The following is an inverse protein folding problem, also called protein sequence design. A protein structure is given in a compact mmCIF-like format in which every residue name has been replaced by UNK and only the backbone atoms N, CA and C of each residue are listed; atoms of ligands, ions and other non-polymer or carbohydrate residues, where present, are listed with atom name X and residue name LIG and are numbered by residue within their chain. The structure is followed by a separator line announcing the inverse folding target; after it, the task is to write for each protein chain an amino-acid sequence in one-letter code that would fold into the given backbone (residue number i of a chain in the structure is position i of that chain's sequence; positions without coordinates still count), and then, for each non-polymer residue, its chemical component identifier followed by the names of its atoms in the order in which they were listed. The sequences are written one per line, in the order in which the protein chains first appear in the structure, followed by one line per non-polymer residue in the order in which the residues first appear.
data_IF_879650707860
#
_entry.id   IF_879650707860
#
_cell.length_a   1.000
_cell.length_b   1.000
_cell.length_c   1.000
_cell.angle_alpha   90.00
_cell.angle_beta   90.00
_cell.angle_gamma   90.00
#
_symmetry.space_group_name_H-M   'P 1'
#
loop_
_entity.id
_entity.type
_entity.pdbx_description
1 polymer ?
#
# COMPACT_ATOMS: atom_id res chain seq x y z
N UNK A 1 -15.83 1.70 -24.73
CA UNK A 1 -14.84 2.13 -24.03
C UNK A 1 -13.87 1.06 -24.34
N UNK A 2 -12.43 1.72 -24.40
CA UNK A 2 -11.32 1.12 -24.22
C UNK A 2 -11.00 1.15 -22.78
N UNK A 3 -10.33 -0.04 -22.03
CA UNK A 3 -9.44 0.08 -20.94
C UNK A 3 -9.13 1.34 -20.34
N UNK A 4 -8.49 2.26 -21.08
CA UNK A 4 -7.90 3.25 -20.52
C UNK A 4 -8.67 4.45 -20.32
N UNK A 5 -9.77 4.47 -20.93
CA UNK A 5 -10.93 5.35 -20.96
C UNK A 5 -11.76 5.02 -19.83
N UNK A 6 -11.98 3.74 -19.50
CA UNK A 6 -12.66 3.29 -18.38
C UNK A 6 -11.71 3.40 -17.10
N UNK A 7 -10.70 3.47 -16.93
CA UNK A 7 -9.48 3.86 -16.01
C UNK A 7 -9.85 5.33 -15.77
N UNK A 8 -9.37 6.07 -16.66
CA UNK A 8 -9.96 7.72 -16.55
C UNK A 8 -11.18 8.04 -16.18
N UNK A 9 -12.31 7.59 -16.65
CA UNK A 9 -13.06 7.90 -15.54
C UNK A 9 -13.47 6.81 -13.87
N UNK A 10 -12.95 6.29 -14.13
CA UNK A 10 -12.52 5.83 -12.45
C UNK A 10 -12.12 6.97 -11.49
N UNK A 11 -10.61 7.39 -11.94
CA UNK A 11 -9.83 7.91 -11.09
C UNK A 11 -10.36 9.26 -11.30
N UNK A 12 -11.24 9.79 -12.54
CA UNK A 12 -11.73 11.39 -12.27
C UNK A 12 -10.75 11.83 -12.79
N UNK A 13 -9.71 11.54 -13.84
CA UNK A 13 -8.91 12.61 -14.60
C UNK A 13 -8.37 11.71 -16.08
N UNK A 14 -8.88 13.09 -16.73
CA UNK A 14 -8.22 12.52 -18.28
C UNK A 14 -6.95 13.25 -19.08
N UNK A 15 -6.44 11.94 -19.27
CA UNK A 15 -5.10 12.48 -19.75
C UNK A 15 -5.42 12.76 -20.91
N UNK A 16 -4.31 14.30 -20.87
CA UNK A 16 -4.08 15.37 -22.44
C UNK A 16 -3.10 13.96 -23.26
N UNK A 17 -2.59 13.46 -23.06
CA UNK A 17 -1.30 12.49 -23.39
C UNK A 17 -1.80 10.97 -22.88
N UNK A 18 -2.44 10.35 -23.50
CA UNK A 18 -3.15 8.85 -23.58
C UNK A 18 -1.70 7.97 -23.77
N UNK A 19 -0.64 8.46 -23.82
CA UNK A 19 0.43 7.71 -23.77
C UNK A 19 1.39 7.44 -22.91
N UNK A 20 1.08 8.61 -21.72
CA UNK A 20 1.59 8.33 -20.66
C UNK A 20 1.16 7.65 -19.67
N UNK A 21 0.00 7.59 -20.17
CA UNK A 21 -1.22 6.70 -18.89
C UNK A 21 -1.14 5.20 -19.25
N UNK A 22 -0.52 5.01 -20.38
CA UNK A 22 -0.48 3.76 -20.87
C UNK A 22 0.96 3.07 -20.40
N UNK A 23 2.35 3.75 -20.76
CA UNK A 23 3.41 3.71 -20.01
C UNK A 23 3.09 3.39 -18.43
N UNK A 24 2.58 4.22 -17.33
CA UNK A 24 2.43 4.35 -16.00
C UNK A 24 1.76 2.36 -15.93
N UNK A 25 0.54 2.40 -17.02
CA UNK A 25 0.19 1.17 -16.90
C UNK A 25 1.03 -0.10 -17.36
N UNK A 26 2.07 0.16 -17.59
CA UNK A 26 2.87 -1.01 -18.68
C UNK A 26 4.13 -1.56 -17.38
N UNK A 27 3.63 -2.57 -16.87
CA UNK A 27 4.75 -3.65 -16.37
C UNK A 27 6.56 -3.75 -16.85
N UNK A 28 7.22 -3.87 -16.41
CA UNK A 28 8.55 -4.25 -16.86
C UNK A 28 7.88 -5.63 -17.75
N UNK A 29 7.99 -6.02 -16.75
CA UNK A 29 7.26 -7.77 -17.66
C UNK A 29 7.17 -7.68 -18.86
N UNK A 30 6.02 -7.00 -19.18
CA UNK A 30 5.32 -6.51 -20.47
C UNK A 30 6.12 -6.37 -21.59
N UNK A 31 6.62 -4.73 -21.49
CA UNK A 31 7.89 -4.24 -21.82
C UNK A 31 8.98 -4.99 -22.23
N UNK A 32 9.42 -5.96 -21.56
CA UNK A 32 10.32 -6.82 -21.93
C UNK A 32 10.11 -8.27 -22.99
N UNK A 33 9.22 -8.35 -23.11
CA UNK A 33 8.58 -9.69 -23.73
C UNK A 33 8.14 -8.84 -25.24
N UNK A 34 8.17 -7.31 -25.33
CA UNK A 34 7.99 -6.64 -26.99
C UNK A 34 9.38 -6.11 -26.93
N UNK A 35 10.54 -6.58 -26.27
CA UNK A 35 11.69 -5.82 -26.34
C UNK A 35 11.72 -4.27 -26.47
N UNK A 36 10.49 -3.48 -26.04
CA UNK A 36 10.64 -2.04 -25.54
C UNK A 36 10.44 -1.21 -24.00
N UNK A 37 11.47 -2.07 -23.62
CA UNK A 37 12.03 -1.82 -22.32
C UNK A 37 12.31 -0.02 -21.88
N UNK A 38 11.95 0.88 -22.55
CA UNK A 38 11.77 2.19 -22.07
C UNK A 38 10.46 1.99 -22.01
N UNK A 39 9.41 1.98 -21.87
CA UNK A 39 7.90 1.96 -22.33
C UNK A 39 6.98 1.20 -21.28
N UNK A 40 8.24 1.04 -20.17
CA UNK A 40 7.85 0.45 -19.07
C UNK A 40 7.53 1.78 -17.97
N UNK A 41 6.98 1.20 -16.94
CA UNK A 41 6.59 1.84 -15.79
C UNK A 41 7.36 2.84 -14.62
N UNK A 42 8.83 1.85 -14.46
CA UNK A 42 10.48 2.34 -13.38
C UNK A 42 10.24 3.98 -13.39
N UNK A 43 10.33 4.49 -14.42
CA UNK A 43 10.75 5.71 -14.47
C UNK A 43 9.42 6.98 -13.74
N UNK A 44 7.79 6.36 -14.07
CA UNK A 44 7.00 6.83 -13.41
C UNK A 44 6.70 6.91 -12.25
N UNK A 45 7.06 5.26 -11.83
CA UNK A 45 7.04 5.37 -10.56
C UNK A 45 8.32 6.25 -9.87
N UNK A 46 9.38 6.05 -9.80
CA UNK A 46 10.38 6.60 -9.10
C UNK A 46 9.95 8.26 -8.90
N UNK A 47 9.22 8.87 -10.32
CA UNK A 47 8.88 10.33 -10.02
C UNK A 47 7.65 10.67 -8.88
N UNK A 48 6.37 9.12 -9.13
CA UNK A 48 5.26 9.74 -8.58
C UNK A 48 5.53 9.15 -7.15
N UNK A 49 6.43 8.06 -6.32
CA UNK A 49 7.00 8.14 -5.36
C UNK A 49 7.71 9.84 -4.60
N UNK A 50 8.49 10.54 -5.12
CA UNK A 50 8.82 11.87 -4.86
C UNK A 50 7.68 12.49 -4.73
N UNK A 51 6.53 13.04 -5.65
CA UNK A 51 5.48 13.64 -5.55
C UNK A 51 4.50 12.86 -4.45
N UNK A 52 4.34 11.68 -4.28
CA UNK A 52 3.44 11.11 -3.25
C UNK A 52 3.85 11.62 -1.63
N UNK A 53 5.50 11.32 -1.76
CA UNK A 53 6.47 11.69 -0.33
C UNK A 53 5.88 13.09 0.12
N UNK A 54 6.31 13.99 -0.98
CA UNK A 54 5.64 15.64 -0.77
C UNK A 54 4.56 15.70 -0.78
N UNK A 55 3.62 15.64 -1.10
CA UNK A 55 2.06 15.78 -0.69
C UNK A 55 1.23 15.56 0.65
N UNK A 56 2.55 13.55 0.88
CA UNK A 56 2.16 13.11 2.44
C UNK A 56 2.45 14.13 2.82
N UNK A 57 3.43 14.31 3.19
CA UNK A 57 4.74 15.41 3.84
C UNK A 57 3.60 16.63 4.28
N UNK A 58 3.63 17.34 3.53
CA UNK A 58 2.68 18.45 2.91
C UNK A 58 0.95 18.09 4.16
N UNK A 59 0.76 17.63 4.07
CA UNK A 59 -0.69 17.01 4.14
C UNK A 59 -0.64 16.69 6.21
N UNK A 60 0.55 16.03 5.92
CA UNK A 60 0.78 15.82 7.50
C UNK A 60 1.14 16.87 8.67
N UNK A 61 2.29 17.50 7.84
CA UNK A 61 2.43 18.86 8.71
C UNK A 61 1.40 20.23 9.14
N UNK A 62 0.49 20.19 8.01
CA UNK A 62 -0.47 20.93 8.31
C UNK A 62 -1.58 20.61 8.56
N UNK A 63 -1.94 19.00 8.68
CA UNK A 63 -3.49 18.44 9.60
C UNK A 63 -2.84 17.75 11.17
N UNK A 64 -1.16 17.99 11.59
CA UNK A 64 -1.09 17.11 12.64
C UNK A 64 -0.05 17.76 13.51
N UNK A 65 -0.29 18.96 13.26
CA UNK A 65 0.60 20.45 14.24
C UNK A 65 1.45 19.95 15.33
N UNK A 66 0.77 18.80 16.31
CA UNK A 66 0.89 18.34 17.53
C UNK A 66 1.90 17.72 17.29
N UNK A 67 2.45 16.47 16.66
CA UNK A 67 3.06 15.78 16.44
C UNK A 67 4.81 16.06 15.75
N UNK A 68 5.83 14.82 16.97
CA UNK A 68 6.84 15.83 16.15
C UNK A 68 7.08 15.20 15.33
N UNK A 69 8.75 15.77 14.74
CA UNK A 69 8.69 14.95 13.54
C UNK A 69 9.21 13.60 13.15
N UNK A 70 9.95 12.88 14.46
CA UNK A 70 10.07 11.83 14.24
C UNK A 70 7.99 10.83 13.86
N UNK A 71 7.36 11.07 14.56
CA UNK A 71 6.27 10.63 14.62
C UNK A 71 5.09 11.13 13.06
N UNK A 72 5.72 12.39 12.48
CA UNK A 72 5.43 12.51 11.21
C UNK A 72 5.72 11.75 10.41
N UNK A 73 7.26 11.21 10.38
CA UNK A 73 7.99 10.80 9.82
C UNK A 73 7.65 9.21 9.87
N UNK A 74 7.24 8.63 10.81
CA UNK A 74 6.66 7.40 11.02
C UNK A 74 5.11 7.04 10.77
N UNK A 75 4.25 8.03 10.79
CA UNK A 75 2.78 7.97 10.04
C UNK A 75 3.22 8.49 8.62
N UNK A 76 3.78 8.99 7.82
CA UNK A 76 4.13 9.20 6.49
C UNK A 76 4.49 7.69 5.97
N UNK A 77 5.97 6.70 6.44
CA UNK A 77 6.32 5.82 6.08
C UNK A 77 4.83 4.63 6.53
N UNK A 78 4.34 5.01 7.23
CA UNK A 78 2.94 3.97 7.31
C UNK A 78 1.80 4.18 6.14
N UNK A 79 1.69 5.31 5.65
CA UNK A 79 0.80 6.11 4.39
C UNK A 79 1.36 5.46 3.44
N UNK A 80 2.21 5.97 2.50
CA UNK A 80 2.90 5.66 1.54
C UNK A 80 4.01 4.08 1.47
N UNK A 81 3.47 3.40 2.18
CA UNK A 81 4.23 1.89 2.36
C UNK A 81 3.63 0.94 1.47
N UNK A 82 4.25 -0.16 0.84
CA UNK A 82 3.57 -1.37 -0.30
C UNK A 82 2.17 -1.68 -0.13
N UNK A 83 2.53 -2.28 1.18
CA UNK A 83 0.80 -2.78 1.63
C UNK A 83 -0.33 -1.90 1.64
N UNK A 84 -0.59 -0.34 2.25
CA UNK A 84 -1.07 0.66 2.25
C UNK A 84 -0.96 1.22 0.77
N UNK A 85 -0.61 1.08 -0.27
CA UNK A 85 -0.66 1.73 -1.47
C UNK A 85 -1.87 0.63 -2.32
N UNK A 86 -1.04 -0.45 -2.25
CA UNK A 86 -1.65 -1.51 -2.54
C UNK A 86 -3.16 -1.80 -2.19
N UNK A 87 -3.80 -1.51 -0.80
CA UNK A 87 -4.45 -1.69 -0.75
C UNK A 87 -5.56 -0.39 -0.96
N UNK A 88 -4.89 0.91 -0.91
CA UNK A 88 -5.32 2.00 -1.85
C UNK A 88 -5.95 1.38 -3.36
N UNK A 89 -5.35 0.58 -4.13
CA UNK A 89 -5.19 0.31 -5.33
C UNK A 89 -6.80 -0.04 -5.80
N UNK A 90 -7.78 -0.77 -4.55
CA UNK A 90 -8.31 -2.05 -4.89
C UNK A 90 -10.11 -0.78 -5.22
N UNK A 91 -9.81 0.38 -4.67
CA UNK A 91 -10.92 1.20 -5.04
C UNK A 91 -11.03 1.99 -6.75
N UNK A 92 -10.19 1.57 -6.94
CA UNK A 92 -9.67 1.96 -8.52
C UNK A 92 -9.73 0.97 -9.42
N UNK A 93 -9.38 -0.30 -8.86
CA UNK A 93 -9.03 -1.40 -9.75
C UNK A 93 -8.41 -1.75 -10.78
N UNK A 94 -7.45 -1.05 -10.08
CA UNK A 94 -5.94 -0.61 -10.91
C UNK A 94 -5.27 -2.13 -11.34
N UNK A 95 -5.42 -3.16 -10.71
CA UNK A 95 -5.07 -4.43 -11.58
C UNK A 95 -5.29 -5.18 -12.59
N UNK A 96 -6.77 -4.21 -12.71
CA UNK A 96 -7.12 -5.01 -13.93
C UNK A 96 -6.80 -4.17 -15.35
N UNK A 97 -6.55 -2.96 -15.01
CA UNK A 97 -5.75 -2.23 -15.92
C UNK A 97 -4.23 -2.41 -16.01
N UNK A 98 -3.22 -3.08 -15.28
CA UNK A 98 -2.18 -2.98 -15.48
C UNK A 98 -1.79 -4.27 -16.64
N UNK A 99 -0.77 -3.67 -17.50
CA UNK A 99 -0.47 -4.88 -18.62
C UNK A 99 1.22 -5.53 -17.79
N UNK A 100 0.76 -6.78 -17.98
CA UNK A 100 1.81 -7.53 -17.09
C UNK A 100 2.20 -8.58 -18.88
N UNK A 101 3.67 -9.19 -18.20
CA UNK A 101 3.78 -10.24 -19.29
C UNK A 101 3.35 -11.90 -18.99
N UNK A 102 3.57 -12.57 -19.77
CA UNK A 102 2.68 -14.06 -19.52
C UNK A 102 3.12 -14.57 -18.34
N UNK A 103 4.45 -14.42 -18.31
CA UNK A 103 4.77 -15.36 -17.03
C UNK A 103 3.94 -14.53 -15.57
N UNK A 104 4.57 -12.97 -15.41
CA UNK A 104 3.54 -12.50 -14.23
C UNK A 104 2.13 -12.47 -14.59
N UNK A 105 1.57 -12.31 -15.42
CA UNK A 105 0.17 -12.79 -15.59
C UNK A 105 -0.44 -14.30 -14.77
N UNK A 106 0.39 -15.20 -15.10
CA UNK A 106 0.38 -16.47 -14.87
C UNK A 106 0.56 -16.66 -13.15
N UNK A 107 1.28 -16.23 -12.97
CA UNK A 107 1.58 -16.35 -10.98
C UNK A 107 0.95 -15.22 -10.50
N UNK A 108 -0.08 -14.65 -11.02
CA UNK A 108 -1.11 -14.13 -10.33
C UNK A 108 -0.74 -12.53 -10.21
N UNK A 109 0.65 -11.97 -10.88
CA UNK A 109 0.89 -10.59 -10.48
C UNK A 109 0.16 -9.59 -10.54
N UNK A 110 -1.56 -9.31 -11.11
CA UNK A 110 -2.69 -8.33 -10.78
C UNK A 110 -3.00 -8.27 -9.44
N UNK A 111 -2.31 -9.16 -8.42
CA UNK A 111 -2.99 -9.34 -6.88
C UNK A 111 -1.33 -8.88 -6.32
N UNK A 112 -0.60 -8.74 -7.15
CA UNK A 112 0.87 -8.64 -6.37
C UNK A 112 1.00 -7.34 -6.09
N UNK A 113 1.19 -6.87 -4.61
CA UNK A 113 1.13 -5.70 -3.61
C UNK A 113 1.81 -4.42 -3.97
N UNK A 114 3.28 -5.34 -4.72
CA UNK A 114 4.72 -4.25 -5.27
C UNK A 114 4.32 -3.89 -6.41
N UNK A 115 3.67 -5.00 -7.58
CA UNK A 115 3.39 -4.29 -8.25
C UNK A 115 1.84 -3.64 -8.69
N UNK A 116 1.08 -3.16 -7.95
CA UNK A 116 0.04 -2.55 -7.53
C UNK A 116 0.90 -1.18 -6.71
N UNK A 117 1.67 -1.36 -6.13
CA UNK A 117 2.12 -0.22 -5.62
C UNK A 117 2.78 0.85 -6.35
N UNK A 118 3.62 -0.26 -6.94
CA UNK A 118 4.77 0.43 -8.15
C UNK A 118 3.68 1.26 -9.54
N UNK A 119 2.52 0.49 -9.59
CA UNK A 119 1.52 0.89 -10.47
C UNK A 119 1.16 2.50 -10.15
N UNK A 120 0.71 2.30 -9.14
CA UNK A 120 -0.24 3.05 -8.41
C UNK A 120 0.72 4.57 -8.48
N UNK A 121 2.02 4.68 -7.60
CA UNK A 121 3.27 5.63 -7.83
C UNK A 121 3.31 6.08 -9.32
N UNK A 122 3.67 4.81 -10.12
CA UNK A 122 3.39 5.04 -11.83
C UNK A 122 2.51 6.15 -12.08
N UNK A 123 1.35 6.08 -12.30
CA UNK A 123 -0.05 6.63 -12.03
C UNK A 123 0.08 8.42 -11.64
N UNK A 124 0.42 8.62 -10.62
CA UNK A 124 0.82 9.92 -9.53
C UNK A 124 1.71 10.40 -10.61
N UNK A 125 3.22 9.65 -10.57
CA UNK A 125 3.35 10.44 -12.24
C UNK A 125 3.58 11.06 -13.38
N UNK A 126 3.03 9.97 -13.26
CA UNK A 126 2.01 10.29 -15.33
C UNK A 126 0.91 11.32 -14.71
N UNK A 127 0.01 11.53 -13.80
CA UNK A 127 -0.31 12.58 -13.74
C UNK A 127 -0.05 13.93 -13.74
N UNK A 128 0.91 13.71 -12.87
CA UNK A 128 2.02 14.93 -12.74
C UNK A 128 2.50 15.55 -13.80
N UNK A 129 3.00 14.82 -14.86
CA UNK A 129 3.54 15.19 -15.75
C UNK A 129 2.62 15.48 -17.08
N UNK A 130 1.36 15.22 -16.93
CA UNK A 130 0.85 15.40 -17.73
C UNK A 130 -0.48 16.86 -17.50
N UNK A 131 -0.52 16.62 -16.06
CA UNK A 131 -1.41 17.85 -15.56
C UNK A 131 -0.58 18.78 -14.24
N UNK A 132 -0.12 18.29 -13.78
CA UNK A 132 1.11 19.26 -13.28
C UNK A 132 0.73 18.72 -11.35
N UNK A 133 1.23 19.37 -10.35
CA UNK A 133 1.36 19.65 -9.07
C UNK A 133 -0.08 18.94 -8.64
N UNK A 134 -0.82 20.03 -8.77
CA UNK A 134 -2.30 20.27 -8.59
C UNK A 134 -3.16 18.96 -8.62
N UNK A 135 -3.28 18.73 -10.12
CA UNK A 135 -3.69 17.54 -10.22
C UNK A 135 -3.32 16.13 -9.28
N UNK A 136 -2.01 15.89 -9.52
CA UNK A 136 -1.46 14.78 -8.51
C UNK A 136 -1.65 14.72 -6.98
N UNK A 137 -1.75 16.13 -6.76
CA UNK A 137 -2.11 16.40 -5.10
C UNK A 137 -3.65 16.12 -5.17
N UNK A 138 -4.59 16.62 -5.97
CA UNK A 138 -6.02 15.91 -5.33
C UNK A 138 -6.12 14.45 -5.81
N UNK A 139 -5.54 13.62 -6.62
CA UNK A 139 -5.60 12.55 -6.74
C UNK A 139 -4.98 11.56 -5.64
N UNK A 140 -3.95 12.26 -4.95
CA UNK A 140 -3.18 11.76 -3.41
C UNK A 140 -4.02 11.43 -2.83
N UNK A 141 -4.91 13.02 -2.24
CA UNK A 141 -5.45 13.47 -1.42
C UNK A 141 -7.33 12.40 -1.47
N UNK A 142 -7.61 12.26 -2.66
CA UNK A 142 -8.58 11.81 -2.96
C UNK A 142 -8.31 9.91 -2.76
N UNK A 143 -7.62 9.03 -3.03
CA UNK A 143 -7.27 7.99 -3.11
C UNK A 143 -6.36 7.18 -2.11
N UNK A 144 -5.63 8.26 -1.23
CA UNK A 144 -4.26 7.88 -0.37
C UNK A 144 -4.19 8.37 0.73
N UNK A 145 -5.12 9.51 0.96
CA UNK A 145 -4.85 9.99 2.10
C UNK A 145 -6.27 10.71 2.73
N UNK A 146 -6.99 9.62 2.42
CA UNK A 146 -8.01 8.94 2.98
C UNK A 146 -8.25 8.00 4.01
N UNK A 147 -9.12 8.20 5.35
CA UNK A 147 -9.08 7.83 6.62
C UNK A 147 -7.78 7.15 7.10
N UNK A 148 -7.12 8.09 7.01
CA UNK A 148 -5.49 8.09 8.07
C UNK A 148 -5.67 7.55 9.29
N UNK A 149 -6.72 7.21 10.03
CA UNK A 149 -6.92 6.56 11.73
C UNK A 149 -6.43 5.33 11.37
N UNK A 150 -7.56 4.79 10.00
CA UNK A 150 -7.52 3.17 10.11
C UNK A 150 -6.25 2.73 10.04
N UNK A 151 -5.49 3.18 8.53
CA UNK A 151 -4.23 3.14 8.10
C UNK A 151 -2.85 3.72 9.18
N UNK A 152 -2.90 4.59 10.15
CA UNK A 152 -2.29 4.30 11.19
C UNK A 152 -2.06 3.28 11.95
N UNK A 153 -3.76 2.90 12.48
CA UNK A 153 -4.36 1.64 13.38
C UNK A 153 -3.80 -0.02 12.71
N UNK A 154 -3.08 0.40 11.09
CA UNK A 154 -3.15 -0.97 10.52
C UNK A 154 -1.55 -0.81 10.82
N UNK A 155 -0.50 0.38 10.23
CA UNK A 155 0.68 0.09 10.27
C UNK A 155 1.09 0.19 11.81
N UNK A 156 0.97 0.75 12.71
CA UNK A 156 1.25 0.88 14.19
C UNK A 156 0.50 -0.46 14.78
N UNK A 157 0.19 -0.98 14.40
CA UNK A 157 -0.45 -2.09 15.27
C UNK A 157 -0.44 -2.73 16.05
N UNK A 158 1.11 -2.91 16.09
CA UNK A 158 2.45 -4.01 17.15
C UNK A 158 2.47 -3.02 18.37
N UNK A 159 2.61 -1.66 18.20
CA UNK A 159 3.27 -0.68 18.77
C UNK A 159 2.03 -0.10 19.71
N UNK A 160 0.34 0.20 18.90
CA UNK A 160 0.08 0.66 19.62
C UNK A 160 -0.52 -0.71 20.58
N UNK A 161 -0.82 -1.83 20.19
CA UNK A 161 -1.50 -2.87 21.13
C UNK A 161 -0.40 -2.92 21.89
N UNK A 162 0.82 -3.07 22.28
CA UNK A 162 1.77 -3.49 22.81
C UNK A 162 1.32 -2.48 24.34
N UNK A 163 1.59 -0.80 23.95
CA UNK A 163 0.77 0.09 24.83
C UNK A 163 -0.41 -0.03 25.34
N UNK A 164 -2.12 -0.57 24.68
CA UNK A 164 -3.22 -0.71 25.20
C UNK A 164 -2.87 -2.06 26.30
N UNK A 165 -2.36 -3.30 25.50
CA UNK A 165 -1.72 -4.20 27.13
C UNK A 165 -1.19 -3.49 28.24
N UNK A 166 -0.27 -2.94 27.92
CA UNK A 166 0.57 -2.70 29.06
C UNK A 166 -0.38 -1.73 30.19
N UNK A 167 -1.24 -1.04 29.86
CA UNK A 167 -2.21 0.13 29.71
C UNK A 167 -3.33 -0.80 30.90
N UNK A 168 -3.67 -2.25 30.31
CA UNK A 168 -5.24 -2.52 31.24
C UNK A 168 -4.76 -3.71 31.24
N UNK A 169 -3.99 -4.39 31.32
CA UNK A 169 -3.76 -5.68 31.68
C UNK A 169 -2.20 -5.79 32.40
N UNK A 170 -2.45 -6.92 33.53
CA UNK A 170 -1.31 -7.48 34.10
C UNK A 170 -0.43 -8.75 33.19
N UNK A 171 -0.75 -9.36 32.49
CA UNK A 171 -0.05 -9.83 31.63
C UNK A 171 0.42 -9.46 30.67
N UNK A 172 1.34 -9.86 29.96
CA UNK A 172 2.14 -9.56 28.74
C UNK A 172 1.49 -9.89 27.83
N UNK A 173 1.72 -8.97 26.24
CA UNK A 173 1.64 -9.37 24.84
C UNK A 173 2.60 -10.60 24.38
N UNK A 174 2.73 -11.38 24.12
CA UNK A 174 2.99 -12.40 23.09
C UNK A 174 2.59 -12.45 21.73
N UNK A 175 3.21 -12.91 20.59
CA UNK A 175 3.20 -13.59 19.67
C UNK A 175 3.53 -15.07 19.39
N UNK A 176 2.57 -16.19 19.27
CA UNK A 176 2.80 -17.09 18.88
C UNK A 176 2.73 -17.87 17.43
N UNK A 177 3.53 -18.40 16.85
CA UNK A 177 3.96 -18.66 15.94
C UNK A 177 2.27 -19.87 15.84
N UNK A 178 2.02 -19.73 14.80
CA UNK A 178 0.81 -21.51 14.43
C UNK A 178 1.15 -22.29 13.42
N UNK A 179 1.39 -21.49 12.39
CA UNK A 179 1.73 -22.16 11.05
C UNK A 179 3.14 -21.57 10.61
N UNK A 180 3.84 -22.26 9.66
CA UNK A 180 4.79 -22.06 8.55
C UNK A 180 4.90 -22.84 7.19
N UNK A 181 3.78 -22.09 6.10
CA UNK A 181 3.81 -23.21 5.24
C UNK A 181 4.44 -22.29 3.94
N UNK A 182 4.33 -23.41 2.81
CA UNK A 182 5.16 -22.97 1.22
C UNK A 182 6.51 -23.08 1.40
N UNK A 183 7.08 -22.95 -0.01
CA UNK A 183 7.81 -23.05 -0.67
C UNK A 183 8.88 -22.03 0.38
N UNK A 184 10.36 -22.05 0.31
CA UNK A 184 10.98 -21.03 0.52
C UNK A 184 10.92 -19.46 0.29
N UNK A 185 10.86 -19.99 -1.38
CA UNK A 185 10.43 -18.22 -2.30
C UNK A 185 9.06 -17.52 -2.15
N UNK A 186 8.64 -19.07 -1.41
CA UNK A 186 6.72 -17.99 -1.16
C UNK A 186 6.26 -18.65 0.50
N UNK A 187 6.49 -18.50 1.17
CA UNK A 187 6.98 -18.61 2.80
C UNK A 187 5.45 -18.06 3.12
N UNK A 188 4.39 -18.55 3.67
CA UNK A 188 3.13 -18.01 4.65
C UNK A 188 3.42 -18.20 6.14
N UNK A 189 3.45 -17.03 7.03
CA UNK A 189 3.16 -17.70 8.52
C UNK A 189 2.29 -17.42 8.87
N UNK A 190 1.36 -17.81 9.60
CA UNK A 190 0.53 -17.36 10.46
C UNK A 190 0.39 -17.24 11.89
N UNK A 191 0.27 -15.92 12.53
CA UNK A 191 0.80 -15.74 14.07
C UNK A 191 -0.75 -16.11 14.93
N UNK A 192 -0.69 -15.71 16.30
CA UNK A 192 -1.82 -15.60 17.47
C UNK A 192 -1.28 -14.39 18.14
N UNK A 193 -1.83 -13.25 18.15
CA UNK A 193 -1.37 -12.13 19.42
C UNK A 193 -2.37 -13.10 20.44
N UNK A 194 -1.51 -12.50 22.05
CA UNK A 194 -1.91 -13.25 23.01
C UNK A 194 -1.78 -12.16 24.37
N UNK A 195 -2.81 -12.12 25.25
CA UNK A 195 -2.08 -11.74 26.32
C UNK A 195 -2.92 -13.15 27.14
N UNK A 196 -1.28 -13.18 28.02
CA UNK A 196 -1.12 -14.31 28.88
C UNK A 196 -1.65 -16.02 28.03
N UNK A 197 -2.54 -16.58 28.10
CA UNK A 197 -2.62 -17.20 27.91
C UNK A 197 -4.00 -17.17 26.61
N UNK A 198 -4.42 -16.00 26.39
CA UNK A 198 -5.56 -15.46 25.62
C UNK A 198 -5.28 -15.06 24.13
N UNK A 199 -6.16 -16.02 23.79
CA UNK A 199 -6.07 -15.68 21.84
C UNK A 199 -6.63 -14.10 22.02
N UNK A 200 -5.97 -13.58 21.17
CA UNK A 200 -6.76 -11.92 21.00
C UNK A 200 -7.04 -11.66 19.84
N UNK A 201 -6.52 -12.34 18.50
CA UNK A 201 -6.30 -12.08 17.10
C UNK A 201 -5.28 -12.90 16.50
N UNK A 202 -5.48 -12.89 15.13
CA UNK A 202 -4.62 -13.72 14.71
C UNK A 202 -4.34 -13.31 13.05
N UNK A 203 -3.06 -13.44 12.71
CA UNK A 203 -2.48 -12.85 10.96
C UNK A 203 -1.95 -13.65 10.39
N UNK A 204 -2.13 -13.15 9.30
CA UNK A 204 -0.80 -14.34 8.12
C UNK A 204 -0.28 -12.90 7.35
N UNK A 205 1.06 -13.73 7.34
CA UNK A 205 1.73 -12.79 6.02
C UNK A 205 2.88 -13.70 5.53
N UNK A 206 3.31 -12.97 4.67
CA UNK A 206 4.93 -13.44 4.15
C UNK A 206 5.81 -14.05 4.82
N UNK A 207 6.01 -12.82 5.76
CA UNK A 207 6.75 -12.72 7.02
C UNK A 207 6.70 -13.24 8.27
N UNK A 208 7.21 -13.31 9.31
CA UNK A 208 6.50 -13.55 10.98
C UNK A 208 6.19 -11.76 11.08
N UNK A 209 7.28 -11.07 10.60
CA UNK A 209 6.84 -9.70 11.67
C UNK A 209 5.54 -9.23 10.56
N UNK A 210 5.36 -9.30 9.28
CA UNK A 210 4.09 -8.66 8.50
C UNK A 210 2.54 -9.74 9.40
N UNK A 211 2.77 -11.24 9.73
CA UNK A 211 1.77 -11.87 10.28
C UNK A 211 1.61 -11.51 11.70
N UNK A 212 2.52 -11.04 12.56
CA UNK A 212 2.34 -10.47 13.92
C UNK A 212 1.85 -9.24 13.81
N UNK A 213 2.02 -8.05 12.61
CA UNK A 213 1.51 -7.06 12.32
C UNK A 213 -0.07 -7.21 11.93
N UNK A 214 -0.11 -8.52 11.68
CA UNK A 214 -1.65 -8.02 11.19
C UNK A 214 -2.09 -8.96 11.73
N UNK A 215 -2.02 -10.00 12.97
CA UNK A 215 -2.59 -9.97 13.87
C UNK A 215 -2.70 -8.93 15.28
N UNK A 216 -2.17 -8.55 15.65
CA UNK A 216 -2.35 -7.10 15.72
C UNK A 216 -3.11 -6.31 16.10
N UNK A 217 -3.25 -6.24 14.22
CA UNK A 217 -4.32 -5.21 13.86
C UNK A 217 -5.92 -5.57 14.13
N UNK A 218 -5.76 -7.16 14.07
CA UNK A 218 -7.07 -7.49 14.46
C UNK A 218 -7.84 -7.69 15.83
N UNK A 219 -6.72 -8.17 16.39
CA UNK A 219 -6.53 -7.77 18.13
C UNK A 219 -7.11 -6.20 18.65
N UNK A 220 -6.59 -5.67 18.23
CA UNK A 220 -7.67 -3.71 18.53
C UNK A 220 -8.49 -3.75 17.58
N UNK A 221 -9.12 -4.09 16.53
CA UNK A 221 -10.58 -4.24 16.45
C UNK A 221 -11.72 -4.86 16.92
N UNK A 222 -10.62 -6.10 17.47
CA UNK A 222 -11.83 -6.70 18.65
C UNK A 222 -11.70 -6.13 19.83
N UNK A 223 -10.68 -5.07 20.37
CA UNK A 223 -10.54 -4.91 22.23
C UNK A 223 -11.28 -3.19 22.02
N UNK A 224 -10.83 -2.82 20.82
CA UNK A 224 -11.75 -1.34 21.00
C UNK A 224 -12.92 -1.08 20.37
N UNK A 225 -14.07 -2.17 20.49
CA UNK A 225 -14.95 -2.63 20.24
C UNK A 225 -15.92 -2.40 22.04
#
# INVERSE_FOLDING_TARGET
MNKQEEFQEIIGYQFQDPQILKQALTHSSYANERHRKSEDNERLEFLGDAVLELVSSEFLFLNYPKLSEGDLTKLRAGLVCEPTLAACTAQMQLGDFVRLGRGEEQTGGRRRKSILSDALEAVIGAIYLDGGFTNAKEFILKFILTDIEHKKLFYDSKTILQEFVQGNYEEALSYRLLEESGPDHNKNFTVEARIGDRAIGSGSGRTKKAAEQEAAYQALLLLKK
#
